data_IF_751019691259
#
_entry.id   IF_751019691259
#
_cell.length_a   1.000
_cell.length_b   1.000
_cell.length_c   1.000
_cell.angle_alpha   90.00
_cell.angle_beta   90.00
_cell.angle_gamma   90.00
#
_symmetry.space_group_name_H-M   'P 1'
#
loop_
_entity.id
_entity.type
_entity.pdbx_description
1 polymer ?
#
# COMPACT_ATOMS: atom_id res chain seq x y z
N UNK A 1 -8.50 -13.67 -1.80
CA UNK A 1 -8.24 -12.53 -0.36
C UNK A 1 -6.76 -13.04 -0.11
N UNK A 2 -5.95 -12.21 0.03
CA UNK A 2 -4.36 -12.70 0.19
C UNK A 2 -4.04 -11.75 1.36
N UNK A 3 -3.61 -13.02 2.63
CA UNK A 3 -3.20 -11.91 3.82
C UNK A 3 -1.67 -11.64 3.55
N UNK A 4 -1.70 -10.42 3.84
CA UNK A 4 0.31 -9.83 3.74
C UNK A 4 -0.01 -9.93 5.14
N UNK A 5 0.80 -10.66 6.00
CA UNK A 5 0.79 -10.34 7.78
C UNK A 5 2.33 -10.60 7.93
N UNK A 6 2.49 -9.32 8.42
CA UNK A 6 4.42 -9.22 8.77
C UNK A 6 4.64 -9.42 10.27
N UNK A 7 4.58 -11.13 10.58
CA UNK A 7 4.75 -11.46 11.98
C UNK A 7 5.92 -11.62 12.11
N UNK A 8 5.90 -10.91 13.80
CA UNK A 8 7.68 -11.34 14.34
C UNK A 8 7.65 -12.24 15.38
N UNK A 9 8.67 -13.25 15.24
CA UNK A 9 8.60 -14.42 15.78
C UNK A 9 9.29 -13.64 17.00
N UNK A 10 8.12 -14.22 18.30
CA UNK A 10 8.79 -14.40 19.25
C UNK A 10 9.84 -14.72 19.85
N UNK A 11 10.55 -15.96 19.38
CA UNK A 11 11.32 -16.55 20.35
C UNK A 11 12.87 -15.94 18.76
N UNK A 12 12.56 -15.70 17.50
CA UNK A 12 13.86 -14.74 16.73
C UNK A 12 14.07 -13.98 16.59
N UNK A 13 12.70 -13.19 16.92
CA UNK A 13 12.53 -11.39 16.42
C UNK A 13 12.70 -11.41 15.17
N UNK A 14 12.60 -12.03 14.50
CA UNK A 14 12.46 -12.53 12.89
C UNK A 14 11.03 -12.00 12.49
N UNK A 15 10.95 -10.75 11.47
CA UNK A 15 9.10 -10.44 11.08
C UNK A 15 9.19 -11.29 9.86
N UNK A 16 8.40 -12.49 9.90
CA UNK A 16 8.01 -13.49 8.73
C UNK A 16 6.92 -12.79 8.11
N UNK A 17 6.53 -12.49 6.34
CA UNK A 17 5.89 -12.36 5.67
C UNK A 17 5.15 -13.21 5.60
N UNK A 18 4.34 -13.74 6.25
CA UNK A 18 3.00 -14.79 5.49
C UNK A 18 1.93 -14.51 4.29
N UNK A 19 2.53 -14.45 3.29
CA UNK A 19 1.27 -14.14 2.50
C UNK A 19 0.77 -15.85 2.23
N UNK A 20 -0.43 -15.73 3.02
CA UNK A 20 -1.44 -16.69 3.06
C UNK A 20 -2.39 -16.59 2.63
N UNK A 21 -2.82 -17.70 1.85
CA UNK A 21 -4.89 -18.12 0.97
C UNK A 21 -5.38 -17.87 2.44
N UNK A 22 -5.87 -17.28 3.73
CA UNK A 22 -7.24 -18.31 4.52
C UNK A 22 -8.11 -18.18 3.38
N UNK A 23 -8.36 -19.89 3.35
CA UNK A 23 -9.56 -20.44 2.06
C UNK A 23 -10.64 -20.04 2.71
N UNK A 24 -11.02 -19.44 4.05
CA UNK A 24 -12.05 -18.28 3.98
C UNK A 24 -11.56 -17.60 5.61
N UNK A 25 -11.44 -16.25 5.05
CA UNK A 25 -11.14 -14.92 7.02
C UNK A 25 -12.34 -14.73 6.69
N UNK A 26 -13.59 -15.13 7.60
CA UNK A 26 -14.94 -14.74 7.54
C UNK A 26 -14.75 -13.34 7.82
N UNK A 27 -15.63 -12.12 7.17
CA UNK A 27 -15.40 -10.68 7.52
C UNK A 27 -15.62 -10.56 8.66
N UNK A 28 -16.26 -10.89 9.57
CA UNK A 28 -16.11 -10.68 11.37
C UNK A 28 -15.07 -10.80 11.80
N UNK A 29 -14.23 -11.63 11.30
CA UNK A 29 -12.78 -11.35 11.20
C UNK A 29 -11.53 -10.36 11.43
N UNK A 30 -11.77 -10.06 9.93
CA UNK A 30 -11.60 -8.76 9.76
C UNK A 30 -11.95 -7.16 10.26
N UNK A 31 -13.13 -7.56 10.64
CA UNK A 31 -14.12 -6.82 11.48
C UNK A 31 -13.08 -6.28 13.32
N UNK A 32 -13.09 -8.07 13.84
CA UNK A 32 -12.33 -7.85 14.98
C UNK A 32 -10.83 -7.48 15.24
N UNK A 33 -10.00 -7.93 14.15
CA UNK A 33 -8.60 -7.46 13.87
C UNK A 33 -7.87 -6.21 14.30
N UNK A 34 -8.81 -5.35 14.47
CA UNK A 34 -8.15 -3.78 14.44
C UNK A 34 -8.56 -3.53 15.74
N UNK A 35 -8.90 -4.62 16.94
CA UNK A 35 -8.75 -4.36 18.14
C UNK A 35 -9.93 -3.41 18.91
N UNK A 36 -10.09 -3.16 20.20
CA UNK A 36 -11.11 -2.76 20.67
C UNK A 36 -11.69 -1.26 20.22
N UNK A 37 -10.43 -0.36 19.63
CA UNK A 37 -10.45 0.86 19.09
C UNK A 37 -10.70 0.99 17.48
N UNK A 38 -10.93 -0.11 16.54
CA UNK A 38 -10.62 -0.48 15.39
C UNK A 38 -11.98 -0.07 15.19
N UNK A 39 -12.54 1.26 14.70
CA UNK A 39 -13.70 1.64 13.90
C UNK A 39 -13.83 1.31 12.34
N UNK A 40 -13.85 0.58 12.17
CA UNK A 40 -13.96 0.10 10.50
C UNK A 40 -15.53 -0.45 10.60
N UNK A 41 -16.28 0.52 9.82
CA UNK A 41 -18.08 0.59 9.57
C UNK A 41 -17.40 -0.31 8.42
N UNK A 42 -19.33 -1.31 8.70
CA UNK A 42 -19.33 -2.11 7.30
C UNK A 42 -19.72 -0.88 6.17
N UNK A 43 -19.77 0.82 5.89
CA UNK A 43 -19.60 1.14 5.36
C UNK A 43 -18.71 1.31 4.60
N UNK A 44 -17.42 1.41 5.45
CA UNK A 44 -15.73 1.36 4.63
C UNK A 44 -15.13 0.28 4.03
N UNK A 45 -16.11 -0.94 4.61
CA UNK A 45 -15.94 -2.40 3.30
C UNK A 45 -16.71 -1.79 1.61
N UNK A 46 -17.88 -1.57 2.39
CA UNK A 46 -18.80 -1.13 0.79
C UNK A 46 -17.70 0.04 -0.01
N UNK A 47 -17.31 0.56 0.26
CA UNK A 47 -16.40 1.63 -0.44
C UNK A 47 -15.12 1.34 -0.51
N UNK A 48 -14.91 -0.14 -0.39
CA UNK A 48 -14.04 -1.00 -1.43
C UNK A 48 -14.04 -1.46 -2.43
N UNK A 49 -15.70 -1.66 -2.52
CA UNK A 49 -16.15 -2.38 -4.44
C UNK A 49 -15.82 -3.56 -4.04
N UNK A 50 -15.48 -4.28 -2.81
CA UNK A 50 -14.85 -5.80 -3.46
C UNK A 50 -15.52 -6.49 -4.07
N UNK A 51 -15.43 -7.50 -4.84
CA UNK A 51 -15.83 -8.11 -5.88
C UNK A 51 -15.93 -9.77 -6.19
N UNK A 52 -16.90 -10.75 -5.82
CA UNK A 52 -16.89 -12.12 -5.75
C UNK A 52 -16.29 -12.58 -7.45
N UNK A 53 -15.48 -12.91 -7.36
CA UNK A 53 -14.84 -14.08 -8.21
C UNK A 53 -16.15 -14.29 -8.90
N UNK A 54 -17.37 -15.11 -9.06
CA UNK A 54 -18.18 -15.36 -9.51
C UNK A 54 -18.84 -14.00 -9.93
N UNK A 55 -19.02 -12.89 -9.38
CA UNK A 55 -19.19 -11.59 -10.57
C UNK A 55 -18.24 -11.13 -11.43
N UNK A 56 -17.27 -11.67 -11.47
CA UNK A 56 -16.29 -10.79 -12.62
C UNK A 56 -16.77 -11.70 -14.00
N UNK A 57 -17.10 -12.95 -14.00
CA UNK A 57 -17.02 -14.36 -15.13
C UNK A 57 -18.48 -13.92 -15.82
N UNK A 58 -19.52 -12.80 -15.02
CA UNK A 58 -20.70 -12.86 -16.22
C UNK A 58 -20.77 -11.03 -15.80
N UNK A 59 -19.80 -10.31 -15.78
CA UNK A 59 -19.67 -8.78 -16.48
C UNK A 59 -18.72 -8.43 -17.50
N UNK A 60 -18.93 -9.08 -18.48
CA UNK A 60 -17.84 -8.51 -19.80
C UNK A 60 -18.76 -7.83 -20.59
N UNK A 61 -20.06 -7.63 -20.60
CA UNK A 61 -21.07 -7.20 -21.95
C UNK A 61 -21.57 -5.63 -21.43
N UNK A 62 -21.90 -5.21 -20.03
CA UNK A 62 -22.43 -4.41 -19.70
C UNK A 62 -22.34 -3.42 -18.76
N UNK A 63 -20.85 -3.31 -18.38
CA UNK A 63 -20.50 -2.21 -17.28
C UNK A 63 -20.52 -1.12 -17.65
N UNK A 64 -21.31 -0.58 -17.78
CA UNK A 64 -21.50 0.54 -17.32
C UNK A 64 -20.37 1.60 -16.91
N UNK A 65 -19.70 2.28 -17.14
CA UNK A 65 -18.53 3.34 -16.17
C UNK A 65 -19.01 3.87 -15.29
N UNK A 66 -19.40 2.98 -14.04
CA UNK A 66 -19.31 3.50 -12.78
C UNK A 66 -17.71 3.42 -12.34
N UNK A 67 -17.16 4.61 -12.72
CA UNK A 67 -15.64 5.02 -11.90
C UNK A 67 -15.88 4.58 -10.81
N UNK A 68 -14.62 3.23 -10.76
CA UNK A 68 -14.21 3.05 -9.51
C UNK A 68 -13.54 4.64 -8.55
N UNK A 69 -13.93 4.74 -7.72
CA UNK A 69 -13.58 6.11 -6.71
C UNK A 69 -12.45 5.14 -5.89
N UNK A 70 -11.42 6.45 -6.36
CA UNK A 70 -10.26 6.21 -5.19
C UNK A 70 -10.44 6.72 -4.35
N UNK A 71 -10.03 6.29 -3.14
CA UNK A 71 -10.59 6.48 -2.21
C UNK A 71 -9.59 6.18 -0.94
N UNK A 72 -8.99 6.66 -0.57
CA UNK A 72 -8.01 5.72 0.99
C UNK A 72 -8.51 7.19 2.22
N UNK A 73 -8.82 5.65 3.20
CA UNK A 73 -9.83 6.03 4.48
C UNK A 73 -8.81 6.03 5.53
N UNK A 74 -8.39 6.96 6.35
CA UNK A 74 -7.41 6.49 7.52
C UNK A 74 -8.80 6.36 8.35
N UNK A 75 -8.12 5.18 9.47
CA UNK A 75 -9.16 5.29 10.14
C UNK A 75 -8.56 5.01 11.95
N UNK A 76 -8.68 4.87 13.03
CA UNK A 76 -7.67 4.60 14.12
C UNK A 76 -6.78 3.91 14.13
N UNK A 77 -6.66 3.44 13.65
CA UNK A 77 -6.11 1.79 13.75
C UNK A 77 -5.34 1.14 12.04
N UNK A 78 -6.01 1.90 11.26
CA UNK A 78 -6.13 0.75 9.73
C UNK A 78 -6.34 1.62 8.68
N UNK A 79 -5.59 1.93 7.70
CA UNK A 79 -6.07 2.43 6.43
C UNK A 79 -6.63 1.91 5.65
N UNK A 80 -8.00 2.07 5.22
CA UNK A 80 -8.56 1.73 3.64
C UNK A 80 -8.32 2.03 2.78
N UNK A 81 -7.79 1.27 1.56
CA UNK A 81 -7.17 1.77 0.30
C UNK A 81 -8.32 1.27 -1.00
N UNK A 82 -8.87 1.77 -1.76
CA UNK A 82 -8.97 1.79 -3.27
C UNK A 82 -8.91 2.15 -4.04
N UNK A 83 -7.48 1.99 -4.53
CA UNK A 83 -7.18 3.07 -5.39
C UNK A 83 -6.84 2.36 -7.07
N UNK A 84 -6.61 2.61 -7.72
CA UNK A 84 -6.59 1.58 -8.99
C UNK A 84 -6.87 0.90 -9.04
N UNK A 85 -6.28 -0.52 -9.48
CA UNK A 85 -6.66 -2.06 -9.36
C UNK A 85 -5.81 -2.85 -7.85
N UNK A 86 -5.52 -1.73 -6.72
CA UNK A 86 -5.42 -2.23 -5.48
C UNK A 86 -6.51 -1.84 -4.76
N UNK A 87 -7.38 -3.11 -3.72
CA UNK A 87 -7.81 -2.94 -2.98
C UNK A 87 -7.45 -3.01 -1.99
N UNK A 88 -7.21 -2.55 -0.23
CA UNK A 88 -6.72 -3.13 0.71
C UNK A 88 -7.44 -2.42 1.80
N UNK A 89 -7.03 -3.46 3.10
CA UNK A 89 -6.71 -2.77 4.32
C UNK A 89 -5.10 -2.96 4.98
N UNK A 90 -5.10 -1.89 5.60
CA UNK A 90 -3.68 -2.10 6.27
C UNK A 90 -3.71 -1.65 7.61
N UNK A 91 -3.08 -2.35 8.28
CA UNK A 91 -3.06 -2.27 9.93
C UNK A 91 -1.73 -1.48 10.03
N UNK A 92 -1.21 -1.48 11.14
CA UNK A 92 0.25 -1.44 11.78
C UNK A 92 1.59 -2.18 11.27
N UNK A 93 0.96 -3.81 10.96
CA UNK A 93 2.25 -4.79 11.16
C UNK A 93 1.37 -5.83 10.01
N UNK A 94 0.61 -5.23 9.14
CA UNK A 94 -0.03 -6.21 8.20
C UNK A 94 -1.12 -5.36 7.58
N UNK A 95 -1.42 -6.31 6.02
CA UNK A 95 -2.33 -5.58 5.71
C UNK A 95 -3.49 -7.06 4.44
N UNK A 96 -4.47 -6.58 4.34
CA UNK A 96 -5.16 -7.59 3.00
C UNK A 96 -5.48 -6.95 2.20
N UNK A 97 -5.22 -7.99 0.91
CA UNK A 97 -5.15 -7.31 -0.22
C UNK A 97 -6.49 -8.41 -0.92
N UNK A 98 -7.38 -7.47 -1.10
CA UNK A 98 -8.83 -7.99 -2.03
C UNK A 98 -8.13 -8.29 -3.36
N UNK A 99 -9.18 -8.84 -4.01
CA UNK A 99 -8.92 -9.04 -5.60
C UNK A 99 -8.00 -10.13 -6.24
N UNK A 100 -6.91 -10.90 -4.98
CA UNK A 100 -5.43 -11.25 -5.49
C UNK A 100 -6.10 -12.25 -6.37
N UNK A 101 -6.88 -13.13 -7.05
CA UNK A 101 -6.88 -13.87 -8.04
C UNK A 101 -6.75 -12.83 -9.49
N UNK A 102 -6.60 -11.23 -9.27
CA UNK A 102 -5.91 -10.75 -10.49
C UNK A 102 -4.74 -10.65 -10.96
N UNK A 103 -3.80 -10.82 -12.28
CA UNK A 103 -2.38 -10.59 -12.20
C UNK A 103 -1.92 -9.79 -11.63
N UNK A 104 -2.78 -8.03 -12.02
CA UNK A 104 -1.92 -7.01 -11.51
C UNK A 104 -1.47 -6.90 -10.01
N UNK A 105 -2.76 -7.34 -9.12
CA UNK A 105 -2.28 -7.64 -7.88
C UNK A 105 -1.80 -8.73 -7.31
N UNK A 106 -1.25 -9.88 -7.40
CA UNK A 106 -0.36 -10.79 -7.62
C UNK A 106 0.97 -10.45 -7.71
N UNK A 107 1.19 -9.83 -8.67
CA UNK A 107 2.71 -9.06 -9.08
C UNK A 107 3.18 -7.68 -8.02
N UNK A 108 1.97 -7.19 -7.89
CA UNK A 108 2.00 -6.17 -6.61
C UNK A 108 2.46 -6.63 -5.25
N UNK A 109 1.69 -8.01 -4.58
CA UNK A 109 2.37 -8.50 -3.75
C UNK A 109 3.84 -8.97 -3.79
N UNK A 110 3.90 -9.43 -4.87
CA UNK A 110 5.50 -9.87 -5.09
C UNK A 110 6.39 -8.92 -5.04
N UNK A 111 6.37 -7.93 -4.90
CA UNK A 111 6.75 -6.46 -5.30
C UNK A 111 6.67 -6.10 -3.52
N UNK A 112 5.85 -6.19 -2.81
CA UNK A 112 5.60 -5.57 -1.64
C UNK A 112 6.44 -6.03 -0.78
N UNK A 113 6.54 -8.14 -1.09
CA UNK A 113 7.39 -8.80 -0.16
C UNK A 113 8.66 -8.34 -0.21
N UNK A 114 9.22 -8.04 -1.46
CA UNK A 114 10.43 -7.86 -1.83
C UNK A 114 11.15 -6.73 -1.01
N UNK A 115 10.12 -5.64 -1.12
CA UNK A 115 10.51 -4.39 -0.42
C UNK A 115 10.60 -4.11 0.85
N UNK A 116 9.22 -4.81 1.76
CA UNK A 116 9.47 -5.13 3.40
C UNK A 116 10.75 -6.00 3.64
N UNK A 117 10.83 -7.02 2.75
CA UNK A 117 11.86 -8.27 3.52
C UNK A 117 13.66 -6.92 3.07
N UNK A 118 13.55 -6.22 2.20
CA UNK A 118 15.03 -5.59 2.17
C UNK A 118 14.93 -4.18 3.56
N UNK A 119 13.84 -3.54 3.79
CA UNK A 119 13.75 -2.84 4.60
C UNK A 119 14.40 -2.89 6.16
N UNK A 120 13.98 -4.58 6.71
CA UNK A 120 14.65 -4.74 7.42
C UNK A 120 15.74 -5.90 7.61
N UNK A 121 16.77 -5.79 6.54
CA UNK A 121 17.60 -6.41 6.30
C UNK A 121 18.87 -4.86 6.90
N UNK A 122 18.31 -4.07 6.30
CA UNK A 122 18.84 -2.73 6.74
C UNK A 122 19.12 -2.21 8.16
N UNK A 123 17.61 -2.40 8.78
CA UNK A 123 17.51 -2.12 10.35
C UNK A 123 18.50 -2.75 11.42
N UNK A 124 18.53 -4.42 10.74
CA UNK A 124 19.86 -5.09 11.71
C UNK A 124 21.18 -5.04 11.48
N UNK A 125 21.49 -4.48 10.17
CA UNK A 125 22.89 -4.29 10.19
C UNK A 125 23.12 -2.57 11.04
N UNK A 126 22.72 -1.97 11.01
CA UNK A 126 22.52 -0.49 11.63
C UNK A 126 22.48 -0.68 13.70
N UNK A 127 21.30 -1.93 14.13
CA UNK A 127 21.62 -2.00 14.98
C UNK A 127 22.81 -3.01 15.80
N UNK A 128 23.95 -3.81 14.58
CA UNK A 128 25.37 -4.14 15.03
C UNK A 128 26.15 -3.18 14.68
N UNK A 129 25.81 -2.29 14.22
CA UNK A 129 26.76 -1.15 14.06
C UNK A 129 26.72 -0.15 15.55
N UNK A 130 25.93 -0.27 15.91
CA UNK A 130 25.45 0.64 17.30
C UNK A 130 26.39 -0.44 18.30
N UNK A 131 26.48 -1.54 18.77
CA UNK A 131 26.63 -2.32 20.06
C UNK A 131 28.27 -2.06 20.10
N UNK A 132 28.77 -1.82 19.69
CA UNK A 132 30.39 -1.35 19.52
C UNK A 132 31.20 -0.29 20.21
N UNK A 133 30.35 1.01 20.37
CA UNK A 133 30.84 1.95 21.19
C UNK A 133 30.41 2.40 22.26
N UNK A 134 30.35 1.69 23.41
CA UNK A 134 30.66 2.58 24.58
C UNK A 134 31.16 1.60 25.73
N UNK A 135 32.20 1.04 26.01
CA UNK A 135 32.74 1.18 27.74
C UNK A 135 32.30 2.05 28.16
N UNK A 136 31.14 1.17 29.55
CA UNK A 136 30.55 2.41 30.63
C UNK A 136 32.19 3.17 31.37
N UNK A 137 31.73 4.61 31.04
CA UNK A 137 32.72 5.21 32.52
C UNK A 137 31.85 5.74 33.27
N UNK A 138 32.09 5.31 34.32
CA UNK A 138 31.56 5.88 35.99
C UNK A 138 31.51 6.83 35.73
N UNK A 139 30.78 7.23 35.55
CA UNK A 139 30.29 8.97 36.04
C UNK A 139 29.41 8.92 37.51
N UNK A 140 30.80 9.65 38.53
CA UNK A 140 29.91 9.44 39.73
C UNK A 140 28.36 10.20 40.18
N UNK A 141 27.92 9.57 41.18
CA UNK A 141 26.80 9.98 41.45
C UNK A 141 26.47 11.73 42.73
N UNK A 142 25.84 12.53 41.94
CA UNK A 142 25.83 13.94 42.77
C UNK A 142 24.70 14.55 41.96
N UNK A 143 23.37 14.61 41.87
CA UNK A 143 22.89 15.95 41.21
C UNK A 143 21.45 15.75 40.83
N UNK A 144 20.54 15.55 41.96
CA UNK A 144 18.96 16.07 41.46
C UNK A 144 18.29 15.94 40.09
N UNK A 145 17.94 14.41 40.19
CA UNK A 145 16.86 13.78 39.76
C UNK A 145 15.26 15.26 39.12
N UNK A 146 16.36 15.87 37.68
CA UNK A 146 15.25 16.14 36.46
C UNK A 146 14.58 15.41 36.39
N UNK A 147 13.35 15.39 36.04
CA UNK A 147 12.43 14.35 35.20
C UNK A 147 12.63 15.05 33.83
N UNK A 148 13.58 14.41 32.89
CA UNK A 148 13.55 14.43 31.92
C UNK A 148 12.39 13.60 31.10
N UNK A 149 11.59 14.64 30.44
CA UNK A 149 10.36 14.44 29.61
C UNK A 149 10.64 13.83 28.40
N UNK A 150 10.50 12.49 28.30
CA UNK A 150 10.46 11.55 27.43
C UNK A 150 10.84 12.48 26.01
N UNK A 151 11.70 12.21 25.43
CA UNK A 151 11.96 13.22 23.92
C UNK A 151 10.40 12.40 22.89
N UNK A 152 9.88 13.26 22.97
CA UNK A 152 8.24 13.25 21.84
C UNK A 152 9.01 12.72 20.30
N UNK A 153 10.10 13.68 20.07
CA UNK A 153 10.64 12.98 18.87
C UNK A 153 10.71 11.38 18.48
N UNK A 154 11.50 10.56 19.79
CA UNK A 154 11.25 8.65 18.94
C UNK A 154 10.50 8.11 19.29
N UNK A 155 9.42 8.45 19.57
CA UNK A 155 7.60 8.08 19.23
C UNK A 155 7.46 7.68 17.83
N UNK A 156 7.93 8.65 16.77
CA UNK A 156 8.09 8.34 15.51
C UNK A 156 8.28 7.47 14.83
N UNK A 157 9.63 6.46 15.40
CA UNK A 157 10.12 5.37 13.89
C UNK A 157 9.98 4.49 14.15
N UNK A 158 8.99 4.17 15.21
CA UNK A 158 8.26 2.62 15.00
C UNK A 158 7.22 1.60 13.94
N UNK A 159 8.19 1.36 13.24
CA UNK A 159 7.81 0.18 12.12
C UNK A 159 6.37 1.15 10.93
N UNK A 160 6.82 1.85 10.25
CA UNK A 160 6.14 2.46 9.27
C UNK A 160 5.47 1.12 8.00
N UNK A 161 5.29 0.14 8.74
CA UNK A 161 4.83 -1.17 7.72
C UNK A 161 3.60 -0.24 7.10
N UNK A 162 2.74 0.14 7.49
CA UNK A 162 1.55 0.63 6.90
C UNK A 162 1.86 1.91 6.02
N UNK A 163 2.95 2.95 6.17
CA UNK A 163 3.67 3.68 5.32
C UNK A 163 4.06 3.24 4.05
N UNK A 164 4.76 2.35 4.32
CA UNK A 164 5.69 1.19 3.50
C UNK A 164 5.00 1.28 2.26
N UNK A 165 3.46 0.25 2.87
CA UNK A 165 2.61 -0.01 2.37
C UNK A 165 1.69 1.24 1.41
N UNK A 166 1.23 2.03 2.01
CA UNK A 166 0.46 3.29 1.12
C UNK A 166 1.84 3.17 0.32
N UNK A 167 3.03 3.77 0.49
CA UNK A 167 3.51 4.32 -0.64
C UNK A 167 4.06 3.06 -1.99
N UNK A 168 3.99 1.93 -1.42
CA UNK A 168 3.96 0.70 -2.42
C UNK A 168 3.13 0.73 -3.43
N UNK A 169 1.65 0.99 -2.71
CA UNK A 169 -0.36 1.08 -3.73
C UNK A 169 0.55 2.20 -4.53
N UNK A 170 0.77 3.62 -3.83
CA UNK A 170 0.90 4.69 -4.96
C UNK A 170 1.65 4.85 -5.82
N UNK A 171 2.99 4.26 -5.31
CA UNK A 171 3.91 3.95 -6.75
C UNK A 171 3.43 3.12 -7.88
N UNK A 172 2.49 1.69 -7.42
CA UNK A 172 2.07 0.70 -8.41
C UNK A 172 1.00 1.12 -9.57
N UNK A 173 0.28 2.40 -8.37
CA UNK A 173 -0.84 3.11 -9.51
C UNK A 173 -0.09 4.07 -10.21
N UNK A 174 0.97 4.90 -9.80
CA UNK A 174 1.42 5.75 -10.53
C UNK A 174 2.09 5.07 -12.06
N UNK A 175 3.02 4.21 -11.72
CA UNK A 175 3.47 3.20 -12.95
C UNK A 175 2.97 2.94 -13.72
N UNK A 176 1.33 2.44 -12.93
CA UNK A 176 0.26 1.77 -14.36
C UNK A 176 -0.21 2.97 -15.14
N UNK A 177 -0.39 4.12 -14.64
CA UNK A 177 -0.88 5.23 -15.10
C UNK A 177 0.45 5.77 -16.08
N UNK A 178 1.60 6.01 -15.68
CA UNK A 178 2.41 6.72 -16.39
C UNK A 178 2.91 5.79 -17.92
N UNK A 179 2.20 4.14 -17.63
CA UNK A 179 2.61 3.24 -19.09
C UNK A 179 1.50 3.37 -19.63
N UNK A 180 0.84 3.96 -19.40
CA UNK A 180 -0.82 3.88 -20.16
C UNK A 180 -0.62 4.87 -20.50
N UNK A 181 -0.25 6.19 -20.22
CA UNK A 181 0.05 7.63 -20.92
C UNK A 181 1.23 7.48 -21.68
N UNK A 182 2.19 6.61 -21.83
CA UNK A 182 3.34 6.57 -22.40
C UNK A 182 2.62 5.95 -24.10
N UNK A 183 1.97 4.53 -23.52
CA UNK A 183 1.08 3.83 -24.81
C UNK A 183 0.74 4.90 -25.69
N UNK A 184 -0.73 5.74 -24.91
CA UNK A 184 -1.69 6.62 -25.14
C UNK A 184 -1.45 7.95 -26.21
N UNK A 185 -0.40 8.51 -25.70
CA UNK A 185 0.27 9.85 -26.35
C UNK A 185 0.65 9.63 -28.01
N UNK A 186 0.96 8.59 -28.40
CA UNK A 186 2.43 8.84 -29.57
C UNK A 186 0.43 8.48 -30.96
N UNK A 187 -0.82 7.82 -29.80
CA UNK A 187 -1.55 7.40 -30.50
C UNK A 187 -2.51 8.90 -30.63
N UNK A 188 -2.67 9.68 -29.85
CA UNK A 188 -3.31 11.00 -29.54
C UNK A 188 -2.80 11.81 -30.00
N UNK A 189 -1.10 12.23 -30.11
CA UNK A 189 -0.02 13.03 -30.80
C UNK A 189 -0.36 12.60 -32.78
N UNK A 190 -0.50 11.38 -33.28
CA UNK A 190 -0.67 11.23 -34.18
C UNK A 190 -1.69 11.42 -35.08
N UNK A 191 -3.52 11.17 -34.46
CA UNK A 191 -4.33 11.34 -34.83
C UNK A 191 -4.72 13.32 -34.87
N UNK A 192 -3.99 13.97 -33.47
CA UNK A 192 -4.10 15.35 -33.56
C UNK A 192 -3.19 15.94 -34.60
N UNK A 193 -2.26 15.16 -35.19
CA UNK A 193 -1.28 15.76 -36.54
C UNK A 193 -2.04 15.81 -37.66
N UNK A 194 -2.79 14.47 -37.56
CA UNK A 194 -3.20 14.28 -39.21
C UNK A 194 -4.66 15.37 -39.05
N UNK A 195 -4.85 15.56 -37.91
CA UNK A 195 -6.53 16.90 -38.16
C UNK A 195 -5.94 18.17 -38.14
N UNK A 196 -4.87 18.05 -37.87
CA UNK A 196 -3.66 19.73 -38.10
C UNK A 196 -3.90 19.83 -39.28
N UNK A 197 -3.13 18.61 -39.91
CA UNK A 197 -2.54 19.21 -41.25
C UNK A 197 -3.78 18.68 -42.51
N UNK A 198 -4.67 18.48 -42.39
CA UNK A 198 -6.17 18.55 -42.82
C UNK A 198 -7.16 19.81 -42.99
N UNK A 199 -7.27 20.52 -41.76
CA UNK A 199 -7.22 21.65 -41.68
C UNK A 199 -6.46 22.82 -42.20
N UNK A 200 -4.96 22.82 -42.18
CA UNK A 200 -4.03 23.53 -42.90
C UNK A 200 -4.17 23.56 -44.76
N UNK A 201 -4.29 21.97 -45.08
CA UNK A 201 -4.84 21.86 -46.80
C UNK A 201 -5.57 22.56 -47.17
N UNK A 202 -7.13 22.70 -46.48
CA UNK A 202 -8.33 23.16 -46.87
C UNK A 202 -8.13 24.88 -46.94
N UNK A 203 -7.25 25.48 -45.92
CA UNK A 203 -7.36 26.33 -45.81
C UNK A 203 -6.59 27.02 -47.03
N UNK A 204 -5.69 25.93 -47.60
CA UNK A 204 -4.70 26.54 -48.80
C UNK A 204 -5.39 27.10 -50.25
N UNK A 205 -6.03 26.79 -50.29
CA UNK A 205 -7.06 26.53 -51.91
C UNK A 205 -7.86 27.47 -52.10
N UNK A 206 -8.10 28.49 -51.58
CA UNK A 206 -8.95 29.94 -51.68
C UNK A 206 -8.11 30.83 -51.80
N UNK A 207 -6.85 30.83 -53.03
CA UNK A 207 -6.12 31.62 -52.91
C UNK A 207 -6.07 31.59 -54.79
#
# INVERSE_FOLDING_TARGET
>A
MLLIAAQLSPTTNQLTIVASFPLTCPLGEILRRGGPNSHIHVRDLLALNIQSKDQQNHTIDYRTTRKESAIILPRASALLINFGHVKAISWRDEAFLFDSFRPDVQLFSQYLDRTLLSTKQQEQQQERGRSSLDEPKQVGYGGQHLLEKPNDSEMYIRNDFELTFLEGVLREVCDTWHRRIRLYRPVVDGVLGSVSSEVDAESGMHR
#
